data_IF_240014939437
#
_entry.id   IF_240014939437
#
_cell.length_a   1.000
_cell.length_b   1.000
_cell.length_c   1.000
_cell.angle_alpha   90.00
_cell.angle_beta   90.00
_cell.angle_gamma   90.00
#
_symmetry.space_group_name_H-M   'P 1'
#
loop_
_entity.id
_entity.type
_entity.pdbx_description
1 polymer ?
#
# COMPACT_ATOMS: atom_id res chain seq x y z
N UNK A 1 6.19 -16.49 57.63
CA UNK A 1 6.35 -16.30 56.23
C UNK A 1 5.80 -15.14 55.86
N UNK A 2 7.05 -14.45 54.91
CA UNK A 2 6.81 -13.12 54.17
C UNK A 2 6.39 -13.93 52.79
N UNK A 3 5.72 -13.62 52.26
CA UNK A 3 5.21 -13.56 50.47
C UNK A 3 6.14 -12.78 49.88
N UNK A 4 6.90 -13.43 49.06
CA UNK A 4 7.57 -12.68 48.01
C UNK A 4 7.05 -12.27 47.18
N UNK A 5 6.49 -10.96 47.19
CA UNK A 5 5.89 -10.20 45.73
C UNK A 5 6.69 -10.09 44.30
N UNK A 6 6.34 -11.30 43.54
CA UNK A 6 7.18 -10.80 42.13
C UNK A 6 6.51 -9.68 41.18
N UNK A 7 7.64 -8.75 41.06
CA UNK A 7 7.42 -8.06 40.19
C UNK A 7 7.77 -9.07 38.75
N UNK A 8 6.63 -8.66 37.59
CA UNK A 8 7.06 -9.16 36.52
C UNK A 8 7.38 -7.72 35.35
N UNK A 9 8.61 -7.54 35.59
CA UNK A 9 8.93 -6.36 34.25
C UNK A 9 8.72 -7.09 32.89
N UNK A 10 7.98 -6.79 32.45
CA UNK A 10 7.55 -6.78 30.88
C UNK A 10 8.38 -6.06 29.74
N UNK A 11 9.73 -6.00 29.55
CA UNK A 11 10.60 -5.28 28.60
C UNK A 11 9.63 -5.26 27.39
N UNK A 12 8.79 -3.98 26.66
CA UNK A 12 8.49 -4.11 25.80
C UNK A 12 9.49 -3.55 24.36
N UNK A 13 9.87 -4.73 23.98
CA UNK A 13 10.92 -4.65 22.23
C UNK A 13 10.28 -3.57 21.59
N UNK A 14 10.72 -2.29 21.37
CA UNK A 14 10.14 -1.67 20.76
C UNK A 14 10.71 -2.04 19.29
N UNK A 15 10.27 -2.70 18.37
CA UNK A 15 10.59 -2.91 16.67
C UNK A 15 11.26 -1.53 16.09
N UNK A 16 12.40 -1.50 15.76
CA UNK A 16 13.20 -0.32 14.92
C UNK A 16 12.62 -0.69 14.09
N UNK A 17 12.29 0.39 12.74
CA UNK A 17 12.15 -0.01 11.66
C UNK A 17 13.03 0.80 10.77
N UNK A 18 14.30 0.35 10.07
CA UNK A 18 14.74 1.48 9.31
C UNK A 18 14.38 1.32 8.08
N UNK A 19 14.44 2.68 8.11
CA UNK A 19 14.18 3.39 6.65
C UNK A 19 14.98 3.06 5.74
N UNK A 20 15.04 1.65 4.69
CA UNK A 20 16.04 1.07 4.15
C UNK A 20 15.82 1.20 2.45
N UNK A 21 16.10 2.34 1.54
CA UNK A 21 15.56 2.91 0.51
C UNK A 21 15.40 1.63 -0.44
N UNK A 22 14.01 1.37 -0.72
CA UNK A 22 13.38 0.49 -1.98
C UNK A 22 12.96 0.50 -3.46
N UNK A 23 13.99 1.49 -4.39
CA UNK A 23 13.68 1.27 -5.82
C UNK A 23 13.34 0.59 -5.80
N UNK A 24 12.93 -0.72 -5.87
CA UNK A 24 11.76 -1.53 -6.76
C UNK A 24 10.23 -2.16 -6.50
N UNK A 25 10.47 -1.14 -5.27
CA UNK A 25 9.28 -1.23 -4.33
C UNK A 25 7.39 -1.22 -4.97
N UNK A 26 6.84 -1.99 -4.94
CA UNK A 26 5.72 -1.70 -5.38
C UNK A 26 4.21 -1.95 -4.47
N UNK A 27 3.27 -0.59 -4.98
CA UNK A 27 1.96 -1.05 -3.74
C UNK A 27 0.89 -0.97 -4.88
N UNK A 28 0.04 -2.37 -3.93
CA UNK A 28 -0.94 -2.54 -4.50
C UNK A 28 -2.45 -2.25 -4.26
N UNK A 29 -3.15 -1.38 -5.06
CA UNK A 29 -5.18 -1.50 -4.64
C UNK A 29 -5.48 -2.39 -5.35
N UNK A 30 -5.61 -3.28 -4.18
CA UNK A 30 -6.51 -4.52 -4.78
C UNK A 30 -8.20 -4.48 -4.48
N UNK A 31 -8.59 -4.53 -5.35
CA UNK A 31 -9.94 -4.82 -5.57
C UNK A 31 -10.26 -6.55 -4.68
N UNK A 32 -10.98 -6.06 -4.00
CA UNK A 32 -11.71 -7.83 -3.47
C UNK A 32 -13.31 -8.14 -3.71
N UNK A 33 -13.53 -9.38 -3.80
CA UNK A 33 -14.77 -10.04 -4.05
C UNK A 33 -15.32 -9.18 -5.32
N UNK A 34 -15.02 -9.06 -6.39
CA UNK A 34 -15.38 -8.75 -7.74
C UNK A 34 -16.52 -9.50 -8.10
N UNK A 35 -17.72 -9.32 -8.00
CA UNK A 35 -18.97 -10.12 -8.61
C UNK A 35 -20.11 -9.40 -9.08
N UNK A 36 -20.43 -10.09 -9.90
CA UNK A 36 -21.80 -9.57 -10.47
C UNK A 36 -21.30 -8.99 -12.06
N UNK A 37 -22.30 -8.09 -12.77
CA UNK A 37 -22.45 -7.96 -14.09
C UNK A 37 -21.34 -6.86 -14.59
N UNK A 38 -21.40 -6.14 -13.11
CA UNK A 38 -20.70 -4.69 -13.51
C UNK A 38 -19.33 -4.87 -12.46
N UNK A 39 -18.56 -5.87 -11.91
CA UNK A 39 -17.67 -5.84 -11.61
C UNK A 39 -17.61 -5.35 -10.34
N UNK A 40 -18.54 -5.19 -9.42
CA UNK A 40 -18.59 -4.58 -8.35
C UNK A 40 -17.93 -5.03 -6.71
N UNK A 41 -16.62 -4.22 -6.72
CA UNK A 41 -15.81 -4.34 -5.20
C UNK A 41 -16.51 -4.44 -4.33
N UNK A 42 -16.42 -5.46 -3.54
CA UNK A 42 -16.80 -5.81 -2.00
C UNK A 42 -16.14 -5.05 -0.79
N UNK A 43 -14.72 -5.12 -0.51
CA UNK A 43 -13.61 -4.52 0.05
C UNK A 43 -12.19 -4.71 -1.03
N UNK A 44 -11.35 -3.79 0.17
CA UNK A 44 -10.24 -3.54 -0.60
C UNK A 44 -9.03 -3.80 0.32
N UNK A 45 -7.84 -3.79 -0.46
CA UNK A 45 -6.13 -4.40 0.41
C UNK A 45 -5.23 -3.38 -0.25
N UNK A 46 -4.46 -2.67 0.96
CA UNK A 46 -3.11 -2.37 0.13
C UNK A 46 -2.21 -3.40 0.75
N UNK A 47 -1.81 -3.60 -0.16
CA UNK A 47 -0.69 -5.02 -0.56
C UNK A 47 1.13 -4.15 -0.97
N UNK A 48 1.84 -4.30 -0.05
CA UNK A 48 3.22 -3.90 -0.29
C UNK A 48 4.04 -5.03 -0.86
N UNK A 49 4.91 -4.96 -1.91
CA UNK A 49 6.11 -5.77 -2.74
C UNK A 49 7.70 -4.87 -2.31
N UNK A 50 8.41 -5.73 -2.06
CA UNK A 50 9.42 -5.10 -1.90
C UNK A 50 9.97 -5.09 -3.67
N UNK A 51 9.68 -5.75 -4.49
CA UNK A 51 10.02 -6.02 -5.69
C UNK A 51 8.65 -6.13 -6.38
N UNK A 52 8.78 -6.34 -8.12
CA UNK A 52 7.80 -6.77 -8.87
C UNK A 52 6.90 -8.14 -8.59
N UNK A 53 5.84 -7.84 -8.28
CA UNK A 53 5.25 -9.51 -7.81
C UNK A 53 4.72 -10.41 -8.96
N UNK A 54 5.20 -10.24 -9.85
CA UNK A 54 5.02 -10.76 -11.40
C UNK A 54 6.33 -11.40 -11.90
N UNK A 55 7.12 -10.87 -11.08
CA UNK A 55 8.50 -11.66 -11.56
C UNK A 55 8.74 -13.22 -11.34
N UNK A 56 8.16 -13.97 -10.53
CA UNK A 56 8.77 -15.13 -10.08
C UNK A 56 7.81 -16.27 -10.38
N UNK A 57 6.76 -15.87 -11.00
CA UNK A 57 5.81 -17.50 -10.92
C UNK A 57 5.32 -17.93 -12.38
N UNK A 58 6.24 -16.96 -13.58
CA UNK A 58 5.91 -17.63 -14.92
C UNK A 58 4.36 -17.79 -15.58
N UNK A 59 3.40 -17.62 -14.30
CA UNK A 59 2.15 -17.48 -14.58
C UNK A 59 1.24 -16.41 -14.84
N UNK A 60 0.60 -15.67 -15.91
CA UNK A 60 -0.24 -14.43 -15.63
C UNK A 60 -1.34 -14.96 -14.46
N UNK A 61 -1.47 -13.89 -13.85
CA UNK A 61 -2.87 -13.89 -13.08
C UNK A 61 -2.36 -14.64 -11.85
N UNK A 62 -1.37 -14.96 -11.07
CA UNK A 62 -1.17 -15.72 -9.89
C UNK A 62 0.73 -14.84 -9.40
N UNK A 63 0.33 -13.37 -8.39
CA UNK A 63 1.67 -13.09 -7.82
C UNK A 63 1.85 -13.68 -6.57
N UNK A 64 3.41 -13.41 -6.01
CA UNK A 64 3.59 -13.80 -4.47
C UNK A 64 2.82 -13.13 -3.98
N UNK A 65 3.09 -13.52 -3.12
CA UNK A 65 2.35 -13.14 -1.44
C UNK A 65 3.19 -11.76 -1.02
N UNK A 66 2.43 -11.07 -0.95
CA UNK A 66 2.68 -9.10 -0.23
C UNK A 66 3.71 -9.61 0.98
N UNK A 67 4.74 -9.07 1.05
CA UNK A 67 5.16 -8.85 2.54
C UNK A 67 4.26 -8.30 3.44
N UNK A 68 3.55 -7.05 3.54
CA UNK A 68 2.54 -7.14 4.10
C UNK A 68 1.42 -6.30 3.37
N UNK A 69 -0.08 -6.32 4.20
CA UNK A 69 -1.34 -6.39 3.54
C UNK A 69 -2.06 -5.67 4.59
N UNK A 70 -2.62 -4.66 4.54
CA UNK A 70 -3.96 -3.88 5.06
C UNK A 70 -5.33 -3.73 4.10
N UNK A 71 -6.06 -3.87 5.34
CA UNK A 71 -7.69 -3.65 4.58
C UNK A 71 -7.66 -2.15 4.25
N UNK A 72 -8.52 -1.48 3.29
CA UNK A 72 -9.29 -0.34 3.26
C UNK A 72 -10.81 0.08 3.10
N UNK A 73 -11.14 0.51 4.19
CA UNK A 73 -12.43 0.55 4.39
C UNK A 73 -13.62 0.56 4.01
N UNK A 74 -14.21 0.45 3.33
CA UNK A 74 -15.36 1.06 2.41
C UNK A 74 -15.69 2.57 3.12
N UNK A 75 -15.29 3.55 2.48
CA UNK A 75 -16.16 4.79 3.03
C UNK A 75 -17.03 5.13 2.41
N UNK A 76 -17.75 4.45 1.41
CA UNK A 76 -19.12 4.92 0.65
C UNK A 76 -18.48 5.32 -0.58
N UNK A 77 -17.40 5.65 -0.78
CA UNK A 77 -16.79 5.44 -2.64
C UNK A 77 -15.68 5.01 -2.89
N UNK A 78 -15.12 4.52 -4.07
CA UNK A 78 -14.28 3.82 -4.17
C UNK A 78 -12.67 4.93 -4.03
N UNK A 79 -11.04 4.60 -3.88
CA UNK A 79 -10.41 5.52 -3.60
C UNK A 79 -10.02 6.16 -4.47
N UNK A 80 -10.83 6.65 -5.47
CA UNK A 80 -11.01 7.75 -6.51
C UNK A 80 -11.52 8.88 -5.50
N UNK A 81 -9.88 9.01 -4.83
CA UNK A 81 -10.78 10.41 -3.85
C UNK A 81 -9.38 11.46 -3.72
N UNK A 82 -9.12 12.39 -3.91
CA UNK A 82 -8.14 13.64 -4.12
C UNK A 82 -7.87 14.05 -2.52
N UNK A 83 -8.78 13.39 -1.54
CA UNK A 83 -8.54 13.24 0.06
C UNK A 83 -7.60 12.39 0.40
N UNK A 84 -7.80 11.91 -0.41
CA UNK A 84 -6.68 10.10 -0.30
C UNK A 84 -7.27 8.93 0.83
N UNK A 85 -6.52 8.35 0.80
CA UNK A 85 -6.48 6.84 1.97
C UNK A 85 -5.09 6.86 2.82
N UNK A 86 -5.01 7.18 4.11
CA UNK A 86 -4.06 7.03 4.81
C UNK A 86 -4.28 5.27 5.90
N UNK A 87 -3.39 4.30 5.46
CA UNK A 87 -3.80 3.49 6.27
C UNK A 87 -2.07 3.38 6.69
N UNK A 88 -2.24 2.73 8.36
CA UNK A 88 -1.18 1.57 8.76
C UNK A 88 -0.95 0.38 8.23
N UNK A 89 0.36 -0.08 8.29
CA UNK A 89 0.64 -1.03 7.60
C UNK A 89 0.88 -2.12 9.19
N UNK A 90 0.98 -3.33 9.24
CA UNK A 90 1.69 -4.30 10.28
C UNK A 90 3.16 -3.98 10.34
N UNK A 91 3.94 -3.46 9.81
CA UNK A 91 5.51 -3.03 10.05
C UNK A 91 5.40 -1.47 10.59
N UNK A 92 4.32 -1.04 10.97
CA UNK A 92 4.17 0.38 11.20
C UNK A 92 4.12 1.31 10.57
N UNK A 93 4.34 1.40 9.15
CA UNK A 93 4.60 2.40 8.42
C UNK A 93 2.43 2.93 7.96
N UNK A 94 2.73 4.14 7.91
CA UNK A 94 1.96 4.88 7.15
C UNK A 94 1.71 5.05 5.98
N UNK A 95 1.32 4.13 5.29
CA UNK A 95 0.87 3.94 3.79
C UNK A 95 -0.59 5.11 3.04
N UNK A 96 0.34 6.17 2.25
CA UNK A 96 -1.02 7.23 2.00
C UNK A 96 -1.02 7.40 0.27
N UNK A 97 -2.06 7.16 -0.09
CA UNK A 97 -2.40 7.11 -1.86
C UNK A 97 -3.77 8.37 -2.11
N UNK A 98 -3.00 9.14 -2.85
CA UNK A 98 -4.31 9.80 -3.93
C UNK A 98 -5.19 9.24 -4.97
N UNK A 99 -6.19 9.23 -5.67
CA UNK A 99 -6.62 9.22 -6.59
C UNK A 99 -7.38 10.25 -7.30
N UNK A 100 -7.50 10.50 -8.39
CA UNK A 100 -8.16 11.71 -9.31
C UNK A 100 -8.87 11.14 -10.04
N UNK A 101 -10.47 11.24 -9.39
CA UNK A 101 -11.58 10.48 -10.09
C UNK A 101 -11.99 11.52 -11.41
N UNK A 102 -10.79 12.72 -11.63
CA UNK A 102 -11.25 12.73 -12.80
C UNK A 102 -10.51 12.21 -14.12
N UNK A 103 -9.87 11.32 -13.85
CA UNK A 103 -8.56 10.91 -14.69
C UNK A 103 -9.50 9.67 -15.04
N UNK A 104 -9.75 9.10 -16.28
CA UNK A 104 -9.68 8.00 -16.34
C UNK A 104 -9.42 6.86 -16.12
N UNK A 105 -10.16 5.36 -15.59
CA UNK A 105 -9.08 4.10 -15.61
C UNK A 105 -8.41 3.78 -16.58
N UNK A 106 -7.22 4.05 -17.10
CA UNK A 106 -6.87 3.94 -18.28
C UNK A 106 -5.20 3.33 -17.88
N UNK A 107 -4.12 2.51 -18.65
CA UNK A 107 -2.92 2.62 -18.42
C UNK A 107 -2.07 3.58 -19.27
N UNK A 108 -2.88 4.58 -19.62
CA UNK A 108 -2.03 5.25 -20.51
C UNK A 108 -1.96 6.72 -19.64
N UNK A 109 -2.87 6.86 -18.53
CA UNK A 109 -2.59 8.18 -18.11
C UNK A 109 -2.48 7.87 -16.01
N UNK A 110 -2.06 8.37 -15.76
CA UNK A 110 -2.05 7.91 -14.07
C UNK A 110 -2.64 9.03 -13.29
N UNK A 111 -3.66 8.36 -12.78
CA UNK A 111 -4.89 9.11 -12.35
C UNK A 111 -4.57 9.01 -10.54
N UNK A 112 -3.23 8.70 -10.38
CA UNK A 112 -3.09 8.22 -8.65
C UNK A 112 -1.44 8.65 -8.41
N UNK A 113 -1.31 8.68 -7.07
CA UNK A 113 0.20 9.35 -6.43
C UNK A 113 0.29 8.59 -4.98
N UNK A 114 1.09 8.07 -4.65
CA UNK A 114 1.38 7.12 -3.18
C UNK A 114 2.59 7.57 -2.79
N UNK A 115 2.67 7.16 -1.16
CA UNK A 115 3.87 7.90 -0.27
C UNK A 115 3.29 6.64 0.78
N UNK A 116 4.67 6.87 1.42
CA UNK A 116 4.81 6.10 3.14
C UNK A 116 5.89 7.12 3.96
N UNK A 117 5.73 6.69 5.24
CA UNK A 117 6.48 7.10 6.05
C UNK A 117 7.75 7.03 6.29
N UNK A 118 8.21 5.72 5.69
CA UNK A 118 9.45 4.99 6.28
C UNK A 118 10.59 5.48 4.67
N UNK A 119 9.88 6.42 3.53
CA UNK A 119 11.01 6.70 2.85
C UNK A 119 9.69 8.10 1.75
N UNK A 120 10.38 8.93 1.12
CA UNK A 120 9.70 10.20 0.73
C UNK A 120 9.61 10.40 -0.32
N UNK A 121 9.94 8.94 -1.32
CA UNK A 121 10.01 9.32 -2.73
C UNK A 121 8.35 8.88 -3.13
N UNK A 122 7.73 9.38 -4.19
CA UNK A 122 6.92 9.53 -4.76
C UNK A 122 6.39 8.59 -5.55
N UNK A 123 5.31 7.57 -5.66
CA UNK A 123 5.05 6.49 -6.63
C UNK A 123 3.88 7.05 -7.29
N UNK A 124 3.49 7.30 -8.56
CA UNK A 124 2.88 7.43 -9.84
C UNK A 124 2.34 5.97 -9.64
N UNK A 125 1.09 6.06 -9.29
CA UNK A 125 -0.34 4.98 -9.52
C UNK A 125 -1.06 4.74 -11.16
N UNK A 126 -1.27 3.83 -12.08
CA UNK A 126 -1.53 3.46 -12.86
C UNK A 126 -2.87 2.52 -12.40
N UNK A 127 -4.18 2.36 -13.68
CA UNK A 127 -4.74 1.66 -13.65
C UNK A 127 -3.99 0.47 -14.38
N UNK A 128 -4.53 -0.77 -13.25
CA UNK A 128 -3.98 -2.28 -14.14
C UNK A 128 -5.04 -3.01 -13.30
N UNK A 129 -6.27 -3.73 -14.08
CA UNK A 129 -7.24 -4.60 -14.09
C UNK A 129 -6.57 -6.02 -14.47
N UNK A 130 -6.12 -6.84 -13.17
CA UNK A 130 -5.77 -7.98 -13.49
C UNK A 130 -6.20 -8.60 -12.78
N UNK A 131 -7.55 -9.46 -12.78
CA UNK A 131 -8.52 -10.75 -11.82
C UNK A 131 -7.24 -11.97 -11.66
N UNK A 132 -7.72 -12.11 -10.34
CA UNK A 132 -6.93 -13.60 -9.79
C UNK A 132 -5.20 -13.16 -8.81
N UNK A 133 -5.06 -11.92 -9.52
CA UNK A 133 -3.93 -11.37 -9.01
C UNK A 133 -2.92 -12.01 -7.28
N UNK A 134 -4.13 -12.14 -6.46
CA UNK A 134 -3.82 -12.69 -5.04
C UNK A 134 -4.79 -13.65 -4.54
N UNK A 135 -5.42 -14.43 -3.98
CA UNK A 135 -6.49 -14.94 -2.98
C UNK A 135 -6.21 -14.92 -1.54
N UNK A 136 -7.33 -14.48 -0.71
CA UNK A 136 -7.09 -14.56 0.82
C UNK A 136 -7.17 -15.75 1.08
N UNK A 137 -6.75 -15.66 2.65
CA UNK A 137 -6.82 -17.23 3.58
C UNK A 137 -8.18 -17.25 3.19
N UNK A 138 -9.57 -16.75 3.03
CA UNK A 138 -10.87 -17.37 3.55
C UNK A 138 -11.04 -17.39 2.04
N UNK A 139 -10.13 -17.43 1.01
CA UNK A 139 -10.35 -18.20 -0.27
C UNK A 139 -11.31 -17.03 -1.11
N UNK A 140 -11.29 -15.41 -0.81
CA UNK A 140 -11.48 -14.32 -1.81
C UNK A 140 -10.59 -14.11 -2.39
N UNK A 141 -10.90 -13.72 -4.05
CA UNK A 141 -9.74 -13.27 -5.12
C UNK A 141 -10.05 -11.92 -5.12
N UNK A 142 -8.54 -11.44 -5.20
CA UNK A 142 -8.36 -10.04 -5.01
C UNK A 142 -8.04 -9.61 -7.02
N UNK A 143 -8.59 -8.96 -7.06
CA UNK A 143 -8.05 -8.06 -8.53
C UNK A 143 -7.02 -6.36 -8.47
N UNK A 144 -6.07 -6.73 -9.22
CA UNK A 144 -5.12 -5.13 -9.16
C UNK A 144 -6.41 -4.26 -9.81
N UNK A 145 -6.36 -2.80 -8.92
CA UNK A 145 -7.43 -1.65 -9.59
C UNK A 145 -6.28 -0.44 -10.06
N UNK A 146 -4.91 -0.44 -8.96
CA UNK A 146 -4.11 0.39 -8.85
C UNK A 146 -2.56 -0.06 -8.90
N UNK A 147 -1.64 -0.03 -9.75
CA UNK A 147 -0.35 -0.46 -9.25
C UNK A 147 0.37 0.93 -9.16
N UNK A 148 1.02 1.24 -7.74
CA UNK A 148 2.11 2.23 -7.74
C UNK A 148 3.79 1.64 -7.71
N UNK A 149 4.05 2.63 -8.42
CA UNK A 149 5.53 1.91 -9.07
C UNK A 149 6.20 3.19 -9.14
N UNK A 150 7.63 2.97 -8.75
CA UNK A 150 8.50 3.94 -9.30
C UNK A 150 8.93 3.95 -10.56
N UNK A 151 7.81 3.52 -11.37
CA UNK A 151 8.48 4.22 -13.10
C UNK A 151 8.38 5.76 -13.20
N UNK A 152 8.76 5.88 -13.70
CA UNK A 152 9.03 7.23 -14.90
C UNK A 152 7.45 7.46 -15.37
N UNK A 153 6.31 8.49 -14.86
CA UNK A 153 5.61 8.85 -15.63
C UNK A 153 5.90 9.26 -16.58
N UNK A 154 5.00 9.05 -17.80
CA UNK A 154 4.62 9.31 -18.84
C UNK A 154 4.38 10.98 -19.21
N UNK A 155 3.48 11.67 -18.11
CA UNK A 155 2.97 12.71 -18.49
C UNK A 155 1.20 12.73 -16.90
N UNK A 156 1.82 13.60 -15.96
CA UNK A 156 1.27 14.65 -15.15
C UNK A 156 -0.48 14.69 -15.28
N UNK A 157 -1.55 13.89 -15.05
CA UNK A 157 -2.47 14.85 -14.21
C UNK A 157 -2.28 16.38 -13.80
N UNK A 158 -2.78 17.12 -14.41
CA UNK A 158 -2.42 18.64 -14.06
C UNK A 158 -2.61 18.89 -12.63
N UNK A 159 -4.12 17.95 -11.94
CA UNK A 159 -4.54 18.31 -10.69
C UNK A 159 -3.46 17.23 -9.72
N UNK A 160 -3.24 16.07 -9.81
CA UNK A 160 -1.72 15.53 -9.16
C UNK A 160 -0.41 16.61 -9.10
N UNK A 161 0.17 17.31 -10.29
CA UNK A 161 1.02 18.11 -10.27
C UNK A 161 0.78 19.61 -9.43
N UNK A 162 -0.47 19.03 -8.28
CA UNK A 162 -0.79 20.61 -7.37
C UNK A 162 -0.75 19.36 -5.89
N UNK A 163 -0.54 18.03 -5.76
CA UNK A 163 -0.51 16.89 -5.28
C UNK A 163 -0.18 17.69 -3.68
N UNK A 164 -0.62 17.38 -2.50
CA UNK A 164 0.17 17.34 -1.34
C UNK A 164 1.57 17.03 -1.23
N UNK A 165 1.95 18.05 -0.72
CA UNK A 165 3.62 17.61 -0.31
C UNK A 165 3.85 16.25 0.73
N UNK A 166 4.76 15.73 -0.21
CA UNK A 166 4.62 14.22 0.29
C UNK A 166 5.20 14.46 2.04
N UNK A 167 4.87 13.71 2.90
CA UNK A 167 5.84 14.12 4.97
C UNK A 167 7.24 14.19 4.56
N UNK A 168 7.35 14.59 5.52
CA UNK A 168 9.05 14.76 5.79
C UNK A 168 9.53 13.64 6.73
N UNK A 169 10.32 12.62 6.19
CA UNK A 169 10.88 11.65 6.66
C UNK A 169 10.78 11.47 7.73
N UNK A 170 10.21 10.07 8.72
CA UNK A 170 10.40 9.93 10.00
C UNK A 170 11.72 9.46 10.26
N UNK A 171 13.06 10.40 9.87
CA UNK A 171 14.48 9.75 10.24
C UNK A 171 14.36 8.89 11.57
N UNK A 172 14.14 7.62 11.50
CA UNK A 172 14.67 7.03 13.26
C UNK A 172 15.95 7.34 13.89
N UNK A 173 16.22 8.24 14.48
CA UNK A 173 16.96 8.69 15.65
C UNK A 173 17.42 7.50 16.38
N UNK A 174 18.75 7.36 16.10
CA UNK A 174 19.10 6.18 16.78
C UNK A 174 19.35 6.51 18.74
N UNK A 175 18.31 5.91 19.08
CA UNK A 175 18.92 6.01 20.97
C UNK A 175 20.33 5.18 20.75
N UNK A 176 21.00 6.03 21.18
CA UNK A 176 22.04 5.14 21.73
C UNK A 176 22.31 5.65 23.34
N UNK A 177 22.05 4.17 23.65
CA UNK A 177 21.62 3.84 24.98
C UNK A 177 23.45 3.77 25.08
N UNK A 178 23.78 4.87 26.17
CA UNK A 178 24.99 5.53 27.09
C UNK A 178 24.42 4.58 27.99
#
# INVERSE_FOLDING_TARGET
>A
MPILSSLNTIASLALVSLAEYRPEERFVLAERGIHGANGESTSRQIMYYPTAPWASLGTRGKWVTPETMTDVPWGGSYPWRLTGVTRKMPNGDDFTVVVDPSVPDSDDVYPGLAWHTFESHLLPCYGHHERGIYTLDDGTECASAYICDPSTPPTPSPDLALGPAPPAVQKSSTLTLI
#
